data_IF_062538060681
#
_entry.id   IF_062538060681
#
_cell.length_a   1.000
_cell.length_b   1.000
_cell.length_c   1.000
_cell.angle_alpha   90.00
_cell.angle_beta   90.00
_cell.angle_gamma   90.00
#
_symmetry.space_group_name_H-M   'P 1'
#
loop_
_entity.id
_entity.type
_entity.pdbx_description
1 polymer ?
#
# COMPACT_ATOMS: atom_id res chain seq x y z
N UNK A 1 18.56 14.68 1.53
CA UNK A 1 17.16 14.39 2.96
C UNK A 1 18.11 12.97 3.87
N UNK A 2 17.09 12.23 4.73
CA UNK A 2 17.66 11.06 5.63
C UNK A 2 16.54 10.98 6.25
N UNK A 3 15.53 11.63 6.01
CA UNK A 3 13.98 11.22 7.28
C UNK A 3 14.05 9.84 7.03
N UNK A 4 13.51 9.53 8.34
CA UNK A 4 12.90 8.05 8.71
C UNK A 4 11.62 8.34 9.07
N UNK A 5 10.65 7.61 8.36
CA UNK A 5 9.24 7.70 8.62
C UNK A 5 8.69 6.34 9.17
N UNK A 6 8.09 6.26 10.49
CA UNK A 6 7.84 4.75 11.30
C UNK A 6 5.88 5.11 11.71
N UNK A 7 5.21 3.87 10.91
CA UNK A 7 4.13 3.57 11.39
C UNK A 7 3.85 2.78 12.65
N UNK A 8 3.21 2.95 13.46
CA UNK A 8 2.63 1.88 14.66
C UNK A 8 0.98 1.86 14.43
N UNK A 9 0.97 0.89 13.85
CA UNK A 9 -0.94 0.86 13.46
C UNK A 9 -1.09 -0.18 14.12
N UNK A 10 -0.44 -1.23 14.79
CA UNK A 10 -0.82 -2.42 15.75
C UNK A 10 -0.87 -2.09 17.17
N UNK A 11 -0.48 -0.55 17.38
CA UNK A 11 -0.07 -0.03 18.84
C UNK A 11 -0.99 1.03 18.98
N UNK A 12 -0.03 2.56 18.71
CA UNK A 12 -0.85 3.51 19.20
C UNK A 12 -1.96 4.48 17.98
N UNK A 13 -1.19 3.80 16.69
CA UNK A 13 -1.86 4.20 15.82
C UNK A 13 -1.56 5.39 15.17
N UNK A 14 -0.37 5.61 15.24
CA UNK A 14 0.54 6.94 14.77
C UNK A 14 1.73 6.68 14.02
N UNK A 15 1.76 7.54 12.85
CA UNK A 15 2.55 7.72 12.47
C UNK A 15 4.05 8.54 13.03
N UNK A 16 5.27 8.50 12.99
CA UNK A 16 6.46 9.59 13.31
C UNK A 16 7.48 9.65 12.90
N UNK A 17 7.39 10.73 12.51
CA UNK A 17 8.50 11.09 11.42
C UNK A 17 9.96 11.49 12.22
N UNK A 18 11.06 10.99 12.13
CA UNK A 18 12.35 11.13 12.85
C UNK A 18 13.52 11.69 11.63
N UNK A 19 14.92 11.91 12.13
CA UNK A 19 15.70 12.81 11.68
C UNK A 19 16.71 11.25 11.04
N UNK A 20 18.05 11.55 10.69
CA UNK A 20 18.74 10.75 10.30
C UNK A 20 19.51 10.23 11.49
N UNK A 21 19.25 10.86 12.45
CA UNK A 21 19.96 10.20 13.82
C UNK A 21 18.87 9.66 14.56
N UNK A 22 17.80 9.36 14.43
CA UNK A 22 16.54 8.94 15.05
C UNK A 22 15.96 9.46 16.39
N UNK A 23 16.09 10.93 16.13
CA UNK A 23 15.66 12.18 16.57
C UNK A 23 14.40 12.22 16.18
N UNK A 24 13.16 12.03 16.84
CA UNK A 24 11.87 12.56 16.75
C UNK A 24 11.44 14.44 16.07
N UNK A 25 10.97 14.27 15.49
CA UNK A 25 10.38 15.07 14.90
C UNK A 25 8.96 15.77 14.39
N UNK A 26 8.20 14.66 14.15
CA UNK A 26 6.74 15.04 14.76
C UNK A 26 5.93 14.01 14.95
N UNK A 27 5.47 13.59 15.44
CA UNK A 27 4.13 12.49 15.88
C UNK A 27 2.60 12.88 15.23
N UNK A 28 1.87 12.33 14.29
CA UNK A 28 0.57 12.52 13.88
C UNK A 28 0.04 11.06 14.22
N UNK A 29 -1.78 11.14 14.19
CA UNK A 29 -2.48 10.42 14.32
C UNK A 29 -3.05 9.89 15.22
N UNK A 30 -3.75 8.73 16.02
CA UNK A 30 -4.24 8.18 17.10
C UNK A 30 -5.62 7.80 16.22
N UNK A 31 -6.13 6.40 16.68
CA UNK A 31 -7.42 6.15 16.43
C UNK A 31 -8.66 6.82 15.87
N UNK A 32 -9.19 6.42 14.77
CA UNK A 32 -10.01 7.33 14.02
C UNK A 32 -10.31 7.17 12.71
N UNK A 33 -11.50 8.19 12.13
CA UNK A 33 -11.56 7.95 11.08
C UNK A 33 -11.49 9.58 10.30
N UNK A 34 -10.98 10.48 10.83
CA UNK A 34 -10.95 11.53 10.66
C UNK A 34 -9.75 11.92 9.95
N UNK A 35 -9.53 13.14 8.76
CA UNK A 35 -7.76 12.91 8.21
C UNK A 35 -7.06 13.53 9.13
N UNK A 36 -5.81 12.56 9.17
CA UNK A 36 -4.81 12.41 9.55
C UNK A 36 -5.02 11.67 11.01
N UNK A 37 -5.87 10.76 11.24
CA UNK A 37 -6.46 9.42 12.55
C UNK A 37 -6.29 8.41 11.29
N UNK A 38 -5.96 6.93 12.15
CA UNK A 38 -6.13 5.78 11.39
C UNK A 38 -6.87 4.88 12.18
N UNK A 39 -6.86 3.29 11.61
CA UNK A 39 -7.35 2.11 11.71
C UNK A 39 -6.56 1.58 11.27
N UNK A 40 -5.38 1.35 11.92
CA UNK A 40 -4.15 0.10 11.44
C UNK A 40 -3.71 0.92 10.11
N UNK A 41 -2.88 2.15 10.47
CA UNK A 41 -1.85 2.82 9.97
C UNK A 41 -0.63 1.45 9.44
N UNK A 42 -0.46 0.58 8.41
CA UNK A 42 -0.32 -0.57 8.20
C UNK A 42 1.41 -0.41 7.13
N UNK A 43 1.44 0.85 6.12
CA UNK A 43 2.27 0.75 5.21
C UNK A 43 2.28 2.25 4.98
N UNK A 44 4.01 2.64 5.06
CA UNK A 44 4.37 3.99 4.83
C UNK A 44 4.99 4.29 3.34
N UNK A 45 5.27 4.91 2.75
CA UNK A 45 6.36 5.08 1.26
C UNK A 45 6.52 6.93 1.43
N UNK A 46 7.66 7.11 0.95
CA UNK A 46 8.04 8.16 0.53
C UNK A 46 7.93 8.03 -1.12
N UNK A 47 6.84 8.49 -1.92
CA UNK A 47 6.63 8.58 -3.28
C UNK A 47 7.62 9.66 -4.03
N UNK A 48 7.94 9.51 -4.96
CA UNK A 48 9.03 10.30 -5.91
C UNK A 48 8.08 10.64 -7.46
N UNK A 49 6.74 10.24 -7.53
CA UNK A 49 5.83 10.67 -8.48
C UNK A 49 5.66 11.68 -9.23
N UNK A 50 5.47 12.53 -8.20
CA UNK A 50 5.36 14.37 -8.48
C UNK A 50 6.82 14.98 -8.13
N UNK A 51 6.62 16.06 -8.60
CA UNK A 51 7.90 17.07 -8.50
C UNK A 51 8.22 17.16 -6.56
N UNK A 52 7.35 17.06 -6.37
CA UNK A 52 7.47 17.09 -5.09
C UNK A 52 7.29 15.52 -4.33
N UNK A 53 8.51 15.31 -3.40
CA UNK A 53 7.54 13.98 -3.12
C UNK A 53 6.70 14.00 -1.88
N UNK A 54 5.67 13.07 -1.55
CA UNK A 54 5.15 12.72 -0.76
C UNK A 54 4.85 11.72 -0.28
N UNK A 55 4.56 11.78 1.21
CA UNK A 55 4.32 10.74 2.29
C UNK A 55 2.78 9.97 2.08
N UNK A 56 2.96 8.63 1.77
CA UNK A 56 1.39 7.39 1.47
C UNK A 56 1.50 6.96 2.64
N UNK A 57 0.33 6.83 3.59
CA UNK A 57 0.24 5.63 4.25
C UNK A 57 -1.05 5.32 4.09
N UNK A 58 -0.99 3.60 4.19
CA UNK A 58 -2.59 2.55 4.12
C UNK A 58 -2.95 2.44 5.41
N UNK A 59 -3.96 3.29 5.42
CA UNK A 59 -5.18 3.55 6.62
C UNK A 59 -5.75 2.00 6.21
N UNK A 60 -5.31 0.81 6.86
CA UNK A 60 -5.88 -0.39 6.04
C UNK A 60 -7.09 -0.50 6.74
N UNK A 61 -7.63 -0.83 7.90
CA UNK A 61 -8.86 -0.92 8.49
C UNK A 61 -10.01 0.48 7.95
N UNK A 62 -9.02 1.07 7.53
CA UNK A 62 -10.45 2.25 7.16
C UNK A 62 -10.40 2.36 4.99
N UNK A 63 -10.04 1.18 4.54
CA UNK A 63 -10.29 0.87 3.49
C UNK A 63 -9.63 2.30 2.27
N UNK A 64 -8.67 2.93 2.94
CA UNK A 64 -8.06 4.21 2.26
C UNK A 64 -6.89 4.06 2.11
N UNK A 65 -6.05 5.30 1.61
CA UNK A 65 -4.65 5.99 1.34
C UNK A 65 -5.04 7.52 2.43
N UNK A 66 -4.17 8.10 3.15
CA UNK A 66 -3.70 8.92 3.33
C UNK A 66 -2.37 9.81 2.89
N UNK A 67 -2.27 11.13 1.99
CA UNK A 67 -1.41 11.50 1.58
C UNK A 67 -0.80 12.94 2.66
N UNK A 68 0.36 12.71 2.51
CA UNK A 68 0.91 14.04 3.23
C UNK A 68 2.20 14.50 2.56
N UNK A 69 2.72 15.90 3.21
CA UNK A 69 4.01 16.52 3.12
C UNK A 69 5.07 15.45 3.63
N UNK A 70 6.45 16.25 3.11
CA UNK A 70 7.58 15.49 3.91
C UNK A 70 7.51 15.84 5.57
N UNK A 71 6.58 16.92 6.39
CA UNK A 71 6.37 17.21 7.22
C UNK A 71 5.51 16.61 7.81
N UNK A 72 4.79 15.86 7.47
CA UNK A 72 3.48 14.93 7.90
C UNK A 72 2.32 16.06 7.83
N UNK A 73 1.96 17.44 7.24
CA UNK A 73 0.81 17.76 7.19
C UNK A 73 0.03 16.80 6.11
N UNK A 74 -1.31 16.94 6.12
CA UNK A 74 -2.08 16.13 5.41
C UNK A 74 -2.50 17.26 4.54
N UNK A 75 -2.58 16.15 3.07
CA UNK A 75 -2.60 17.19 1.54
C UNK A 75 -4.26 16.33 1.28
N UNK A 76 -4.46 15.13 1.29
CA UNK A 76 -5.37 14.14 0.83
C UNK A 76 -5.88 13.00 1.64
N UNK A 77 -7.02 12.68 1.32
CA UNK A 77 -7.07 11.28 1.44
C UNK A 77 -8.25 10.54 0.29
N UNK A 78 -7.49 9.23 0.01
CA UNK A 78 -8.15 8.44 -1.91
C UNK A 78 -8.65 7.35 -0.83
N UNK A 79 -9.73 7.47 -1.45
CA UNK A 79 -11.22 6.57 -0.81
C UNK A 79 -11.90 5.45 -2.04
N UNK A 80 -12.57 4.73 -1.71
CA UNK A 80 -12.98 3.45 -2.51
C UNK A 80 -12.05 3.22 -3.97
N UNK A 81 -10.55 3.67 -3.48
CA UNK A 81 -9.98 2.43 -4.79
C UNK A 81 -9.27 1.60 -4.10
N UNK A 82 -8.51 1.00 -2.85
CA UNK A 82 -8.45 0.37 -1.86
C UNK A 82 -9.25 -0.45 -1.28
N UNK A 83 -9.09 -2.07 -0.80
CA UNK A 83 -9.18 -2.47 -0.33
C UNK A 83 -8.32 -2.87 1.14
N UNK A 84 -8.21 -2.77 2.25
CA UNK A 84 -7.25 -3.61 3.19
C UNK A 84 -5.91 -3.39 2.55
N UNK A 85 -5.49 -2.50 2.53
CA UNK A 85 -4.42 -2.16 1.84
C UNK A 85 -3.01 -2.11 2.66
N UNK A 86 -2.12 -2.94 2.28
CA UNK A 86 -0.74 -3.23 3.38
C UNK A 86 0.42 -2.63 3.41
N UNK A 87 0.91 -2.20 2.20
CA UNK A 87 2.26 -1.51 1.54
C UNK A 87 1.84 -1.07 0.56
N UNK A 88 3.75 -0.32 -0.06
CA UNK A 88 3.61 0.34 -1.25
C UNK A 88 4.87 0.03 -2.06
N UNK A 89 4.82 -0.08 -3.24
CA UNK A 89 6.18 -0.23 -3.80
C UNK A 89 5.49 0.82 -5.32
N UNK A 90 6.53 1.34 -5.50
CA UNK A 90 6.81 2.37 -6.66
C UNK A 90 7.70 2.03 -8.05
N UNK A 91 7.37 1.89 -8.47
CA UNK A 91 8.30 1.44 -10.00
C UNK A 91 7.82 2.26 -11.37
N UNK A 92 8.90 2.99 -11.56
CA UNK A 92 8.55 3.83 -12.88
C UNK A 92 7.76 4.77 -12.49
N UNK A 93 6.97 5.04 -13.31
CA UNK A 93 6.05 6.35 -12.62
C UNK A 93 4.38 5.73 -12.38
N UNK A 94 4.52 4.87 -11.47
CA UNK A 94 3.27 3.66 -11.04
C UNK A 94 3.57 3.41 -9.66
N UNK A 95 2.43 3.84 -8.80
CA UNK A 95 2.31 3.18 -6.96
C UNK A 95 1.96 1.70 -7.71
N UNK A 96 2.25 0.80 -7.10
CA UNK A 96 1.69 -0.79 -6.87
C UNK A 96 1.12 -0.75 -4.99
N UNK A 97 0.00 -1.43 -4.72
CA UNK A 97 -0.93 -1.23 -3.27
C UNK A 97 -1.10 -2.58 -3.46
N UNK A 98 -0.72 -3.55 -2.45
CA UNK A 98 -1.42 -4.96 -2.00
C UNK A 98 -2.43 -4.92 -1.19
N UNK A 99 -3.54 -5.53 -1.97
CA UNK A 99 -4.45 -4.70 -0.96
C UNK A 99 -4.92 -6.47 -0.20
N UNK A 100 -4.93 -6.77 1.12
CA UNK A 100 -5.49 -8.32 1.72
C UNK A 100 -6.91 -8.85 1.09
N UNK A 101 -7.32 -7.40 0.54
CA UNK A 101 -8.72 -8.32 -0.08
C UNK A 101 -8.54 -8.47 -1.45
N UNK A 102 -7.68 -9.79 -1.50
CA UNK A 102 -7.28 -10.17 -3.00
C UNK A 102 -7.17 -9.41 -4.35
N UNK A 103 -6.67 -8.67 -3.96
CA UNK A 103 -5.94 -8.07 -4.85
C UNK A 103 -4.80 -7.07 -5.02
N UNK A 104 -3.89 -6.93 -6.18
CA UNK A 104 -3.00 -5.05 -6.44
C UNK A 104 -3.87 -4.15 -6.96
N UNK A 105 -3.72 -3.07 -6.16
CA UNK A 105 -4.20 -1.58 -6.52
C UNK A 105 -2.97 -1.28 -7.83
N UNK A 106 -3.32 -0.46 -8.92
CA UNK A 106 -1.63 0.13 -9.29
C UNK A 106 -2.32 1.71 -9.53
N UNK A 107 -1.64 2.77 -8.75
CA UNK A 107 -2.49 3.82 -9.47
C UNK A 107 -0.92 4.42 -10.48
N UNK A 108 -1.31 5.63 -11.23
CA UNK A 108 -0.48 6.69 -11.65
C UNK A 108 0.03 7.79 -10.75
N UNK A 109 0.63 9.02 -11.49
CA UNK A 109 1.05 10.35 -10.58
C UNK A 109 0.15 10.71 -9.91
N UNK A 110 -1.00 10.56 -10.69
CA UNK A 110 -2.19 11.53 -10.14
C UNK A 110 -3.17 10.91 -9.57
N UNK A 111 -2.63 9.80 -8.44
CA UNK A 111 -3.60 8.80 -8.20
C UNK A 111 -4.79 7.73 -8.43
N UNK A 112 -5.09 7.81 -9.68
CA UNK A 112 -5.85 7.35 -10.32
C UNK A 112 -5.99 5.73 -10.47
N UNK A 113 -6.56 5.14 -10.41
CA UNK A 113 -6.47 3.54 -11.07
C UNK A 113 -6.32 3.22 -11.79
N UNK A 114 -4.96 2.47 -12.69
CA UNK A 114 -4.65 2.15 -14.03
C UNK A 114 -5.50 0.43 -13.52
N UNK A 115 -5.12 -0.25 -12.88
CA UNK A 115 -5.68 -1.35 -12.79
C UNK A 115 -5.90 -2.10 -11.33
N UNK A 116 -6.32 -3.39 -11.24
CA UNK A 116 -6.48 -3.77 -10.20
C UNK A 116 -5.76 -5.19 -10.97
N UNK A 117 -5.00 -6.20 -10.47
CA UNK A 117 -4.28 -7.18 -10.53
C UNK A 117 -5.22 -8.07 -9.68
N UNK A 118 -5.47 -9.63 -9.94
CA UNK A 118 -5.82 -10.89 -9.55
C UNK A 118 -7.37 -10.70 -8.70
N UNK A 119 -8.19 -9.46 -9.21
CA UNK A 119 -9.39 -9.65 -8.41
C UNK A 119 -10.20 -10.39 -8.76
N UNK A 120 -10.57 -11.66 -8.21
CA UNK A 120 -11.54 -11.97 -8.56
C UNK A 120 -12.82 -11.77 -8.63
N UNK A 121 -13.87 -12.33 -9.99
CA UNK A 121 -15.16 -12.07 -9.32
C UNK A 121 -16.12 -11.97 -8.30
N UNK A 122 -15.82 -12.48 -7.18
CA UNK A 122 -16.31 -12.76 -6.09
C UNK A 122 -15.57 -11.01 -4.80
N UNK A 123 -15.43 -10.54 -5.98
CA UNK A 123 -14.77 -9.25 -4.92
C UNK A 123 -16.04 -8.26 -4.05
N UNK A 124 -16.34 -8.99 -3.12
CA UNK A 124 -17.48 -8.79 -2.32
C UNK A 124 -16.29 -7.95 -0.47
N UNK A 125 -15.15 -7.58 -0.57
CA UNK A 125 -14.19 -7.55 -0.19
C UNK A 125 -13.95 -8.64 0.84
N UNK A 126 -14.04 -9.88 0.54
CA UNK A 126 -13.48 -11.03 1.08
C UNK A 126 -12.57 -11.51 0.49
N UNK A 127 -11.38 -12.61 1.09
CA UNK A 127 -10.21 -12.99 0.31
C UNK A 127 -10.84 -14.42 -0.48
N UNK A 128 -10.16 -14.38 -1.85
CA UNK A 128 -10.25 -15.10 -2.42
C UNK A 128 -9.40 -17.00 -2.08
N UNK A 129 -10.34 -17.32 -1.02
CA UNK A 129 -9.46 -18.19 -0.16
C UNK A 129 -9.25 -19.90 -0.57
N UNK A 130 -10.26 -20.05 -1.74
CA UNK A 130 -10.22 -21.13 -2.54
C UNK A 130 -9.26 -21.36 -3.97
N UNK A 131 -9.23 -20.23 -4.50
CA UNK A 131 -8.87 -20.13 -6.07
C UNK A 131 -7.43 -20.26 -6.01
N UNK A 132 -6.45 -19.61 -5.25
CA UNK A 132 -5.13 -19.11 -5.61
C UNK A 132 -4.52 -20.17 -6.05
N UNK A 133 -4.64 -21.16 -5.33
CA UNK A 133 -3.79 -22.42 -5.96
C UNK A 133 -4.31 -23.09 -7.14
N UNK A 134 -5.69 -23.15 -7.32
CA UNK A 134 -6.22 -23.84 -9.01
C UNK A 134 -5.72 -22.45 -9.87
N UNK A 135 -6.42 -20.78 -9.47
CA UNK A 135 -5.81 -20.51 -10.72
C UNK A 135 -4.64 -19.11 -10.31
N UNK A 136 -4.03 -19.35 -10.64
CA UNK A 136 -2.61 -18.57 -10.71
C UNK A 136 -2.56 -17.01 -10.81
N UNK A 137 -3.81 -16.76 -11.75
CA UNK A 137 -4.46 -15.29 -11.91
C UNK A 137 -4.46 -14.40 -10.67
N UNK A 138 -5.00 -15.23 -9.78
CA UNK A 138 -5.72 -14.89 -8.61
C UNK A 138 -5.45 -14.62 -7.18
N UNK A 139 -5.56 -13.48 -6.75
CA UNK A 139 -4.72 -13.61 -4.87
C UNK A 139 -5.67 -13.99 -4.05
N UNK A 140 -5.14 -14.41 -3.09
CA UNK A 140 -5.92 -14.79 -1.59
C UNK A 140 -5.87 -13.13 -1.13
N UNK A 141 -4.43 -12.97 0.16
CA UNK A 141 -4.16 -11.93 0.45
C UNK A 141 -2.50 -11.63 0.34
N UNK A 142 -2.78 -10.71 -0.81
CA UNK A 142 -1.46 -10.17 -1.06
C UNK A 142 -0.99 -9.11 0.11
N UNK A 143 0.15 -9.19 0.43
CA UNK A 143 0.65 -8.42 1.41
C UNK A 143 2.26 -7.46 0.92
N UNK A 144 2.88 -7.80 0.14
CA UNK A 144 3.58 -7.21 -0.12
C UNK A 144 3.97 -7.69 -1.52
N UNK A 145 5.02 -7.28 -2.01
CA UNK A 145 5.79 -6.99 -3.49
C UNK A 145 6.42 -6.03 -3.75
N UNK A 146 7.62 -6.64 -4.80
CA UNK A 146 8.67 -6.03 -5.55
C UNK A 146 8.21 -6.21 -6.87
N UNK A 147 9.22 -4.84 -7.24
CA UNK A 147 9.67 -5.14 -9.23
C UNK A 147 11.02 -5.22 -9.36
N UNK A 148 11.45 -6.06 -10.43
CA UNK A 148 12.54 -6.17 -10.65
C UNK A 148 13.25 -5.37 -11.62
N UNK A 149 14.39 -5.40 -12.20
CA UNK A 149 14.79 -3.89 -13.11
C UNK A 149 13.97 -4.24 -14.44
N UNK A 150 13.73 -5.87 -14.83
CA UNK A 150 13.00 -5.60 -16.19
C UNK A 150 11.82 -6.27 -16.08
N UNK A 151 10.94 -4.77 -14.72
CA UNK A 151 9.43 -5.17 -15.02
C UNK A 151 8.83 -6.40 -14.22
N UNK A 152 9.87 -7.64 -14.29
CA UNK A 152 8.75 -8.87 -13.25
C UNK A 152 8.22 -8.30 -11.80
N UNK A 153 7.39 -8.82 -11.37
CA UNK A 153 6.26 -8.71 -10.34
C UNK A 153 6.65 -9.43 -9.52
N UNK A 154 6.71 -9.51 -8.11
CA UNK A 154 6.86 -10.71 -7.19
C UNK A 154 6.10 -10.02 -6.45
N UNK A 155 5.07 -11.33 -5.60
CA UNK A 155 4.52 -11.15 -4.35
C UNK A 155 4.26 -12.00 -3.76
N UNK A 156 3.93 -11.69 -2.79
CA UNK A 156 3.68 -12.87 -0.96
C UNK A 156 2.85 -12.54 -0.89
N UNK A 157 2.03 -13.75 -0.16
CA UNK A 157 0.86 -13.33 0.27
C UNK A 157 0.53 -13.91 1.99
N UNK A 158 -0.41 -13.63 2.80
CA UNK A 158 -0.52 -13.63 4.57
C UNK A 158 -1.15 -14.73 4.90
N UNK A 159 -1.18 -16.26 4.07
CA UNK A 159 -2.08 -17.08 4.23
C UNK A 159 -1.07 -17.91 4.41
N UNK A 160 -1.49 -19.26 4.96
CA UNK A 160 -0.64 -20.70 5.42
C UNK A 160 -0.45 -21.33 3.81
N UNK A 161 -1.40 -21.16 2.84
CA UNK A 161 -1.02 -21.69 1.39
C UNK A 161 -0.51 -21.04 0.59
N UNK A 162 -0.83 -19.39 0.59
CA UNK A 162 0.23 -18.27 0.59
C UNK A 162 1.95 -19.28 -0.12
N UNK A 163 2.24 -18.66 -1.45
CA UNK A 163 3.39 -18.85 -2.34
C UNK A 163 3.89 -17.73 -2.87
N UNK A 164 5.37 -17.17 -3.03
CA UNK A 164 5.99 -16.20 -3.70
C UNK A 164 5.36 -16.61 -4.80
N UNK A 165 5.06 -15.42 -5.65
CA UNK A 165 4.87 -15.76 -7.53
C UNK A 165 5.06 -14.48 -8.01
N UNK A 166 6.20 -15.07 -9.26
CA UNK A 166 6.68 -14.14 -10.10
C UNK A 166 5.49 -13.73 -11.39
N UNK A 167 5.63 -12.66 -11.95
CA UNK A 167 4.52 -12.42 -13.14
C UNK A 167 5.27 -11.51 -14.29
N UNK A 168 5.65 -11.91 -15.39
CA UNK A 168 6.56 -11.46 -16.17
C UNK A 168 5.50 -10.34 -17.13
N UNK A 169 6.04 -9.35 -17.58
CA UNK A 169 5.00 -8.03 -18.03
C UNK A 169 4.88 -8.60 -19.52
N UNK A 170 3.47 -8.52 -20.12
CA UNK A 170 3.01 -8.82 -21.17
C UNK A 170 3.63 -8.32 -22.39
N UNK A 171 4.11 -8.33 -23.32
CA UNK A 171 4.11 -7.17 -24.64
C UNK A 171 3.61 -6.88 -25.02
N UNK A 172 3.10 -5.89 -24.96
CA UNK A 172 1.50 -5.03 -25.89
C UNK A 172 2.17 -5.30 -27.59
#
# INVERSE_FOLDING_TARGET
>A
YGDIYVVDGYGSQRVTRFDKNWKPLKTIGGKGKEDGKFNTCHGVWVSTLKNEPEVYIADRHNDRLQVFDLELTHKRTLTGIVRNPCCFYQHQDKMFIPDLASRVTILDPDDKVIAHLGDGKEADGKTNKADNTTNPALFATPHAMTVDSQGNFYTVEWVNFGRPRKFKPVKA
#
